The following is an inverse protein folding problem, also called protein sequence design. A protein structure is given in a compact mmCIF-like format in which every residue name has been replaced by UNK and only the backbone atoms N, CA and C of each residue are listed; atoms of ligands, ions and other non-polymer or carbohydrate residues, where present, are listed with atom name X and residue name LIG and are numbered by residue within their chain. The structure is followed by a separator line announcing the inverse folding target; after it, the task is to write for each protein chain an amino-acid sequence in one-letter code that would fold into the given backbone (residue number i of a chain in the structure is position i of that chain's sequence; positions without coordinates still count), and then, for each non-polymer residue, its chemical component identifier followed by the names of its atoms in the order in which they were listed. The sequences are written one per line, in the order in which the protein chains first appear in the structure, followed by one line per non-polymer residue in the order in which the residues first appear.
data_IF_692546762914
#
_entry.id   IF_692546762914
#
_cell.length_a   1.000
_cell.length_b   1.000
_cell.length_c   1.000
_cell.angle_alpha   90.00
_cell.angle_beta   90.00
_cell.angle_gamma   90.00
#
_symmetry.space_group_name_H-M   'P 1'
#
loop_
_entity.id
_entity.type
_entity.pdbx_description
1 polymer ?
#
# COMPACT_ATOMS: atom_id res chain seq x y z
N UNK A 1 5.69 -8.91 9.73
CA UNK A 1 4.88 -7.94 9.15
C UNK A 1 5.79 -7.46 8.50
N UNK A 2 5.54 -7.25 6.92
CA UNK A 2 6.82 -6.45 6.34
C UNK A 2 5.78 -4.69 6.20
N UNK A 3 6.40 -3.65 7.09
CA UNK A 3 6.35 -2.34 6.94
C UNK A 3 6.85 -1.24 5.84
N UNK A 4 6.10 -0.85 4.92
CA UNK A 4 6.70 -0.06 4.31
C UNK A 4 6.29 1.29 4.73
N UNK A 5 7.23 2.02 4.75
CA UNK A 5 7.36 3.34 5.22
C UNK A 5 7.55 3.82 3.94
N UNK A 6 6.40 4.85 3.83
CA UNK A 6 6.41 6.13 2.80
C UNK A 6 6.56 7.15 3.19
N UNK A 7 6.82 8.35 2.09
CA UNK A 7 6.46 9.35 1.96
C UNK A 7 5.56 9.81 0.92
N UNK A 8 4.52 11.00 1.48
CA UNK A 8 3.36 10.99 0.34
C UNK A 8 3.21 12.31 -0.13
N UNK A 9 3.21 12.81 -1.68
CA UNK A 9 3.17 13.71 -2.55
C UNK A 9 1.71 13.79 -2.87
N UNK A 10 0.27 14.65 -2.40
CA UNK A 10 -0.84 14.98 -3.17
C UNK A 10 -0.58 16.18 -3.98
N UNK A 11 -0.81 16.31 -4.82
CA UNK A 11 -1.10 17.24 -6.12
C UNK A 11 -2.46 17.58 -6.22
N UNK A 12 -3.29 18.89 -6.00
CA UNK A 12 -4.66 19.01 -5.61
C UNK A 12 -5.01 20.12 -7.07
N UNK A 13 -6.06 19.90 -7.63
CA UNK A 13 -6.37 20.94 -8.11
C UNK A 13 -7.96 20.94 -7.75
N UNK A 14 -8.35 22.31 -8.77
CA UNK A 14 -9.88 22.06 -8.39
C UNK A 14 -10.91 21.87 -9.97
N UNK A 15 -12.42 21.76 -9.91
CA UNK A 15 -12.43 21.30 -10.96
C UNK A 15 -13.80 21.42 -11.06
N UNK A 16 -14.59 22.13 -12.04
CA UNK A 16 -16.22 22.63 -12.47
C UNK A 16 -17.25 21.34 -11.76
N UNK A 17 -16.57 20.13 -11.15
CA UNK A 17 -17.22 19.16 -11.00
C UNK A 17 -16.78 19.03 -9.45
N UNK A 18 -16.07 19.07 -8.63
CA UNK A 18 -15.61 18.98 -7.87
C UNK A 18 -14.97 20.78 -7.05
N UNK A 19 -15.67 21.44 -6.99
CA UNK A 19 -15.09 22.66 -6.53
C UNK A 19 -14.04 22.85 -5.33
N UNK A 20 -14.36 21.84 -4.66
CA UNK A 20 -13.32 21.83 -3.51
C UNK A 20 -12.16 21.46 -3.88
N UNK A 21 -10.68 21.77 -3.55
CA UNK A 21 -9.09 21.29 -3.53
C UNK A 21 -9.38 19.46 -3.34
N UNK A 22 -8.86 18.85 -4.62
CA UNK A 22 -9.04 17.48 -4.20
C UNK A 22 -7.66 16.87 -5.15
N UNK A 23 -7.05 15.77 -4.54
CA UNK A 23 -6.16 15.25 -4.98
C UNK A 23 -6.04 14.62 -6.74
N UNK A 24 -5.69 14.75 -7.44
CA UNK A 24 -5.65 14.67 -9.02
C UNK A 24 -4.22 13.51 -9.20
N UNK A 25 -2.86 13.62 -8.55
CA UNK A 25 -2.02 13.14 -8.50
C UNK A 25 -1.50 12.67 -7.27
N UNK A 26 -1.26 11.58 -6.54
CA UNK A 26 -0.87 10.93 -5.84
C UNK A 26 0.49 9.89 -5.93
N UNK A 27 1.97 10.81 -5.32
CA UNK A 27 2.96 9.94 -5.31
C UNK A 27 3.20 9.75 -4.46
N UNK A 28 3.61 8.33 -4.33
CA UNK A 28 4.35 7.84 -2.72
C UNK A 28 5.67 7.50 -3.21
N UNK A 29 6.74 7.80 -2.30
CA UNK A 29 8.12 7.23 -2.38
C UNK A 29 8.48 6.49 -0.99
N UNK A 30 8.97 4.91 -1.67
CA UNK A 30 9.23 4.33 -0.46
C UNK A 30 10.55 4.85 0.42
N UNK A 31 10.57 4.55 1.15
CA UNK A 31 11.66 5.56 2.62
C UNK A 31 12.27 4.11 3.06
N UNK A 32 11.35 3.17 3.82
CA UNK A 32 12.11 2.34 4.78
C UNK A 32 11.43 0.91 4.27
N UNK A 33 12.12 -0.05 4.62
CA UNK A 33 11.44 -1.66 4.34
C UNK A 33 11.66 -2.37 5.59
N UNK A 34 10.78 -2.28 6.63
CA UNK A 34 11.20 -3.28 7.54
C UNK A 34 10.28 -4.80 6.94
N UNK A 35 11.62 -5.78 6.92
CA UNK A 35 10.90 -7.30 6.36
C UNK A 35 10.23 -7.83 7.96
N UNK A 36 8.88 -8.40 6.58
CA UNK A 36 8.58 -9.30 7.75
C UNK A 36 9.27 -10.60 8.30
N UNK A 37 9.75 -11.26 9.12
CA UNK A 37 9.89 -12.29 9.62
C UNK A 37 9.14 -14.33 8.96
N UNK A 38 9.95 -14.84 8.85
CA UNK A 38 8.66 -16.24 8.60
C UNK A 38 7.76 -15.94 8.80
N UNK A 39 6.56 -16.76 7.99
CA UNK A 39 5.44 -16.82 8.64
C UNK A 39 5.03 -17.69 9.35
N UNK A 40 4.46 -17.25 10.31
CA UNK A 40 3.70 -17.65 11.69
C UNK A 40 2.39 -18.90 11.94
N UNK A 41 1.65 -19.20 10.76
CA UNK A 41 0.60 -19.14 10.46
C UNK A 41 0.37 -20.16 8.87
N UNK A 42 1.35 -20.87 8.44
CA UNK A 42 1.08 -21.36 7.23
C UNK A 42 0.03 -22.46 6.75
N UNK A 43 -0.32 -22.42 5.99
CA UNK A 43 -1.65 -23.19 5.27
C UNK A 43 -0.77 -24.08 4.29
N UNK A 44 -1.71 -25.30 4.31
CA UNK A 44 -1.43 -26.19 3.27
C UNK A 44 -2.89 -26.17 2.49
N UNK A 45 -2.13 -26.24 1.05
CA UNK A 45 -2.94 -25.60 -0.35
C UNK A 45 -3.32 -27.57 -1.08
N UNK A 46 -4.17 -27.82 -0.96
CA UNK A 46 -4.07 -28.60 -2.46
C UNK A 46 -4.53 -28.36 -4.15
N UNK A 47 -3.45 -28.79 -4.82
CA UNK A 47 -3.75 -28.20 -6.20
C UNK A 47 -3.73 -29.88 -6.71
N UNK A 48 -4.57 -30.30 -6.65
CA UNK A 48 -5.17 -31.87 -7.48
C UNK A 48 -4.51 -32.56 -7.18
N UNK A 49 -3.63 -33.91 -7.54
CA UNK A 49 -3.03 -34.38 -6.42
C UNK A 49 -1.61 -34.10 -5.55
N UNK A 50 -1.44 -32.86 -5.45
CA UNK A 50 -0.23 -32.48 -4.92
C UNK A 50 -0.74 -31.29 -3.79
N UNK A 51 0.01 -31.85 -2.58
CA UNK A 51 -0.44 -30.94 -1.50
C UNK A 51 0.45 -30.11 -0.92
N UNK A 52 0.75 -28.95 -0.94
CA UNK A 52 2.08 -27.85 -0.32
C UNK A 52 1.52 -27.54 0.97
N UNK A 53 2.78 -26.71 1.32
CA UNK A 53 2.29 -26.29 2.64
C UNK A 53 3.19 -24.29 1.94
N UNK A 54 1.93 -22.83 2.09
CA UNK A 54 2.51 -21.80 1.51
C UNK A 54 2.41 -21.27 2.59
N UNK A 55 3.29 -19.53 3.01
CA UNK A 55 2.77 -18.87 3.58
C UNK A 55 1.14 -17.89 3.32
N UNK A 56 0.87 -17.62 4.85
CA UNK A 56 -0.96 -17.52 4.57
C UNK A 56 -0.97 -15.92 3.73
N UNK A 57 -0.01 -15.26 3.37
CA UNK A 57 -0.33 -14.44 2.57
C UNK A 57 -0.71 -14.73 1.31
N UNK A 58 0.09 -15.72 0.62
CA UNK A 58 -0.70 -16.60 -0.54
C UNK A 58 -1.79 -16.77 -1.14
N UNK A 59 -2.86 -17.26 0.49
CA UNK A 59 -4.03 -17.99 0.31
C UNK A 59 -4.88 -16.78 1.14
N UNK A 60 -5.08 -16.41 2.42
CA UNK A 60 -5.73 -15.84 2.81
C UNK A 60 -5.63 -14.34 2.63
N UNK A 61 -6.93 -13.76 3.10
CA UNK A 61 -7.12 -12.48 2.82
C UNK A 61 -6.80 -11.49 3.90
N UNK A 62 -6.36 -10.49 3.97
CA UNK A 62 -5.64 -10.02 4.87
C UNK A 62 -5.85 -9.85 6.52
N UNK A 63 -7.86 -9.71 6.37
CA UNK A 63 -7.85 -9.53 7.95
C UNK A 63 -7.90 -10.92 8.77
N UNK A 64 -6.98 -12.30 7.69
CA UNK A 64 -7.04 -13.41 8.43
C UNK A 64 -5.33 -13.68 8.58
N UNK A 65 -4.81 -12.80 7.77
CA UNK A 65 -3.19 -13.38 7.59
C UNK A 65 -2.81 -13.18 9.13
N UNK A 66 -1.59 -14.11 9.24
CA UNK A 66 -0.75 -13.61 10.72
C UNK A 66 -0.31 -12.80 10.74
N UNK A 67 0.47 -12.06 12.00
CA UNK A 67 1.36 -10.54 12.10
C UNK A 67 2.48 -10.72 11.22
N UNK A 68 3.32 -12.09 10.60
CA UNK A 68 4.13 -11.93 9.97
C UNK A 68 4.09 -12.20 8.32
N UNK A 69 2.86 -12.32 8.46
CA UNK A 69 2.54 -12.14 6.94
C UNK A 69 1.79 -11.07 6.17
N UNK A 70 1.18 -10.13 7.19
CA UNK A 70 0.55 -8.88 6.70
C UNK A 70 1.51 -8.08 6.13
N UNK A 71 0.73 -7.36 5.44
CA UNK A 71 1.74 -5.59 4.71
C UNK A 71 1.12 -4.87 5.19
N UNK A 72 1.77 -4.27 6.04
CA UNK A 72 1.25 -2.39 6.47
C UNK A 72 2.19 -1.32 5.91
N UNK A 73 1.42 -0.28 5.40
CA UNK A 73 1.98 1.08 4.56
C UNK A 73 2.14 1.67 5.61
N UNK A 74 3.01 2.26 6.31
CA UNK A 74 2.96 3.75 7.10
C UNK A 74 3.33 4.73 6.41
N UNK A 75 2.73 5.73 6.19
CA UNK A 75 2.78 7.40 5.97
C UNK A 75 3.33 8.19 6.82
N UNK A 76 4.98 8.44 6.27
CA UNK A 76 5.90 9.24 7.03
C UNK A 76 5.51 10.68 7.08
N UNK A 77 5.82 11.37 6.14
CA UNK A 77 5.67 12.65 5.52
C UNK A 77 4.25 12.58 4.86
N UNK A 78 3.55 13.40 4.93
CA UNK A 78 2.62 13.98 3.41
C UNK A 78 3.06 15.53 3.35
N UNK A 79 3.04 15.79 2.23
CA UNK A 79 3.51 16.86 1.24
C UNK A 79 2.38 17.17 0.67
N UNK A 80 1.28 18.46 0.62
CA UNK A 80 0.21 18.77 -0.02
C UNK A 80 0.98 19.93 -0.79
N UNK A 81 0.66 20.25 -2.14
CA UNK A 81 0.71 20.69 -2.99
C UNK A 81 -0.09 21.43 -4.05
N UNK A 82 -0.59 22.53 -4.57
CA UNK A 82 -1.81 22.76 -5.31
C UNK A 82 -0.77 23.04 -6.70
N UNK A 83 -1.95 22.65 -7.81
CA UNK A 83 -1.29 22.38 -8.97
C UNK A 83 -0.82 24.28 -9.62
N UNK A 84 0.00 25.00 -9.60
CA UNK A 84 -0.48 26.22 -9.74
C UNK A 84 -0.56 26.55 -11.03
N UNK A 85 -1.21 27.58 -11.62
CA UNK A 85 -2.15 27.81 -12.89
C UNK A 85 -1.04 28.30 -13.67
N UNK A 86 0.20 28.32 -13.91
CA UNK A 86 1.04 28.63 -14.63
C UNK A 86 1.20 27.69 -16.07
N UNK A 87 0.64 26.26 -15.92
CA UNK A 87 0.74 25.58 -17.30
C UNK A 87 -0.76 25.53 -18.10
N UNK A 88 -0.93 26.91 -17.72
CA UNK A 88 -2.46 26.18 -19.27
C UNK A 88 -2.20 27.82 -20.11
N UNK A 89 -1.32 27.79 -21.17
CA UNK A 89 -1.12 28.16 -21.84
C UNK A 89 -1.13 27.92 -23.38
#
# INVERSE_FOLDING_TARGET
MTIYTVDVVHVLHTCPAEPEPHPYDTRRTLVDVIPGGPCRAPVTIRCGQVTTTIPCSRHEPAKRQCGACRTIVVERTITTRTLDAEVAA
#
